data_IF_731798585889
#
_entry.id   IF_731798585889
#
_cell.length_a   1.000
_cell.length_b   1.000
_cell.length_c   1.000
_cell.angle_alpha   90.00
_cell.angle_beta   90.00
_cell.angle_gamma   90.00
#
_symmetry.space_group_name_H-M   'P 1'
#
loop_
_entity.id
_entity.type
_entity.pdbx_description
1 polymer ?
#
# COMPACT_ATOMS: atom_id res chain seq x y z
N UNK A 1 -8.15 -10.27 9.81
CA UNK A 1 -9.33 -9.78 8.54
C UNK A 1 -10.31 -8.56 9.27
N UNK A 2 -11.54 -9.14 9.38
CA UNK A 2 -12.60 -9.37 10.22
C UNK A 2 -13.58 -10.44 10.27
N UNK A 3 -15.07 -10.25 11.08
CA UNK A 3 -15.69 -11.83 11.40
C UNK A 3 -16.87 -11.71 9.81
N UNK A 4 -16.30 -12.36 8.72
CA UNK A 4 -17.03 -12.77 8.01
C UNK A 4 -18.57 -13.04 7.91
N UNK A 5 -18.63 -13.78 9.02
CA UNK A 5 -20.11 -14.20 9.31
C UNK A 5 -20.84 -13.31 9.95
N UNK A 6 -20.37 -12.09 10.54
CA UNK A 6 -21.02 -11.37 10.74
C UNK A 6 -21.43 -10.46 10.13
N UNK A 7 -21.19 -10.42 8.40
CA UNK A 7 -21.63 -9.54 7.24
C UNK A 7 -22.25 -10.54 6.07
N UNK A 8 -22.46 -11.82 6.74
CA UNK A 8 -22.87 -12.32 5.60
C UNK A 8 -24.06 -12.60 5.51
N UNK A 9 -25.27 -12.70 4.58
CA UNK A 9 -26.36 -12.63 4.83
C UNK A 9 -26.64 -13.81 2.63
N UNK A 10 -27.23 -15.07 2.95
CA UNK A 10 -27.27 -15.52 1.97
C UNK A 10 -28.76 -15.15 0.68
N UNK A 11 -29.64 -13.71 1.33
CA UNK A 11 -30.74 -13.31 0.84
C UNK A 11 -30.07 -12.50 0.03
N UNK A 12 -30.38 -12.21 -1.16
CA UNK A 12 -29.81 -11.08 -1.60
C UNK A 12 -30.78 -9.37 -1.40
N UNK A 13 -30.38 -8.51 -1.10
CA UNK A 13 -31.09 -6.92 -1.26
C UNK A 13 -30.97 -6.66 1.04
N UNK A 14 -30.32 -7.74 1.42
CA UNK A 14 -30.43 -7.49 2.81
C UNK A 14 -29.40 -6.03 2.97
N UNK A 15 -29.62 -5.32 3.86
CA UNK A 15 -28.89 -3.53 3.65
C UNK A 15 -27.28 -4.20 4.71
N UNK A 16 -26.37 -3.78 4.17
CA UNK A 16 -25.15 -4.03 4.90
C UNK A 16 -24.40 -5.64 5.49
N UNK A 17 -25.59 -5.85 4.16
CA UNK A 17 -24.82 -8.17 4.16
C UNK A 17 -23.88 -8.27 2.71
N UNK A 18 -23.53 -9.20 2.88
CA UNK A 18 -22.57 -9.62 2.03
C UNK A 18 -23.38 -10.98 1.10
N UNK A 19 -23.75 -11.49 0.21
CA UNK A 19 -24.29 -12.66 -0.30
C UNK A 19 -23.08 -13.46 -0.35
N UNK A 20 -21.66 -13.35 -0.37
CA UNK A 20 -20.48 -14.42 -0.68
C UNK A 20 -19.64 -13.96 0.98
N UNK A 21 -19.27 -14.51 1.31
CA UNK A 21 -18.26 -15.17 2.00
C UNK A 21 -17.01 -15.55 1.66
N UNK A 22 -16.45 -15.74 0.73
CA UNK A 22 -15.54 -16.01 0.11
C UNK A 22 -14.36 -14.61 -1.13
N UNK A 23 -12.80 -14.95 -0.80
CA UNK A 23 -12.44 -14.15 -1.40
C UNK A 23 -11.35 -14.69 -1.55
N UNK A 24 -10.13 -13.91 -2.80
CA UNK A 24 -8.86 -14.06 -2.63
C UNK A 24 -8.36 -13.06 -1.60
N UNK A 25 -7.28 -14.04 -0.59
CA UNK A 25 -6.36 -12.70 0.65
C UNK A 25 -5.05 -13.10 0.26
N UNK A 26 -4.11 -12.63 0.39
CA UNK A 26 -2.82 -12.57 0.47
C UNK A 26 -2.68 -13.05 1.99
N UNK A 27 -1.43 -13.59 2.28
CA UNK A 27 -1.25 -14.86 3.59
C UNK A 27 -1.07 -13.70 4.30
N UNK A 28 -0.43 -13.20 4.13
CA UNK A 28 0.19 -11.65 5.14
C UNK A 28 0.72 -9.96 4.12
N UNK A 29 -0.61 -9.42 4.23
CA UNK A 29 -0.62 -8.34 3.97
C UNK A 29 -0.15 -7.25 4.56
N UNK A 30 0.36 -7.82 6.24
CA UNK A 30 0.59 -6.67 6.88
C UNK A 30 2.10 -6.76 7.30
N UNK A 31 3.29 -7.86 6.60
CA UNK A 31 4.37 -8.09 6.49
C UNK A 31 4.68 -6.98 5.96
N UNK A 32 6.10 -6.57 6.32
CA UNK A 32 6.80 -5.06 6.00
C UNK A 32 8.13 -4.94 6.23
N UNK A 33 9.03 -5.17 5.47
CA UNK A 33 10.80 -4.65 6.40
C UNK A 33 10.81 -3.30 6.05
N UNK A 34 10.12 -2.43 7.21
CA UNK A 34 10.34 -0.87 7.10
C UNK A 34 11.78 -0.58 7.57
N UNK A 35 12.77 -1.45 7.83
CA UNK A 35 14.20 -0.80 8.22
C UNK A 35 15.14 -0.48 6.47
N UNK A 36 14.90 -1.88 6.11
CA UNK A 36 15.03 -1.97 4.66
C UNK A 36 15.18 -1.02 4.28
N UNK A 37 13.73 -0.20 4.24
CA UNK A 37 13.03 0.87 3.00
C UNK A 37 13.71 2.86 4.24
N UNK A 38 14.21 2.56 4.95
CA UNK A 38 14.49 3.15 5.76
C UNK A 38 13.26 4.20 6.75
N UNK A 39 11.97 3.43 6.92
CA UNK A 39 10.70 3.63 7.51
C UNK A 39 11.01 3.19 9.07
N UNK A 40 10.44 4.04 9.93
CA UNK A 40 10.18 3.85 10.86
C UNK A 40 9.14 2.70 11.62
N UNK A 41 9.00 2.08 12.25
CA UNK A 41 7.65 1.02 12.49
C UNK A 41 6.71 2.05 13.09
N UNK A 42 6.70 2.91 13.41
CA UNK A 42 5.29 3.72 13.73
C UNK A 42 4.83 4.19 12.19
N UNK A 43 5.72 5.07 11.41
CA UNK A 43 5.33 5.29 10.27
C UNK A 43 4.92 3.82 9.51
N UNK A 44 5.24 2.70 9.56
CA UNK A 44 4.93 1.88 8.81
C UNK A 44 3.64 1.07 8.95
N UNK A 45 3.44 1.29 10.28
CA UNK A 45 1.63 1.22 10.78
C UNK A 45 1.17 1.90 10.28
N UNK A 46 1.55 3.15 9.71
CA UNK A 46 0.15 4.15 8.84
C UNK A 46 0.24 4.37 8.11
N UNK A 47 1.22 3.34 7.35
CA UNK A 47 1.23 3.22 5.53
C UNK A 47 0.46 2.53 4.97
N UNK A 48 0.04 2.68 4.56
CA UNK A 48 -1.25 1.52 3.84
C UNK A 48 -0.49 0.24 3.04
N UNK A 49 -1.17 -1.19 3.56
CA UNK A 49 -0.51 -2.32 2.97
C UNK A 49 0.08 -2.47 1.43
N UNK A 50 -1.07 -1.77 0.41
CA UNK A 50 -0.87 -1.36 -0.86
C UNK A 50 0.62 -0.57 -1.29
N UNK A 51 0.81 0.26 -0.33
CA UNK A 51 2.16 1.41 -0.73
C UNK A 51 3.26 0.30 0.04
N UNK A 52 3.08 -0.48 0.90
CA UNK A 52 4.20 -1.30 1.50
C UNK A 52 4.44 -2.33 0.70
N UNK A 53 3.51 -3.31 0.05
CA UNK A 53 3.65 -4.57 -1.13
C UNK A 53 4.08 -3.86 -2.46
N UNK A 54 3.55 -2.34 -2.76
CA UNK A 54 3.91 -2.33 -3.95
C UNK A 54 5.67 -1.43 -3.63
N UNK A 55 6.28 -1.56 -2.98
CA UNK A 55 7.43 -1.06 -2.63
C UNK A 55 8.49 -2.07 -2.78
N UNK A 56 8.08 -3.53 -1.83
CA UNK A 56 8.90 -4.67 -1.90
C UNK A 56 8.72 -5.02 -3.65
N UNK A 57 7.52 -5.06 -4.35
CA UNK A 57 7.30 -5.60 -5.50
C UNK A 57 7.95 -4.67 -6.84
N UNK A 58 8.27 -3.17 -6.44
CA UNK A 58 8.98 -2.45 -6.97
C UNK A 58 10.49 -2.64 -7.39
N UNK A 59 11.00 -3.15 -5.84
CA UNK A 59 12.61 -3.75 -5.50
C UNK A 59 12.53 -4.96 -6.35
N UNK A 60 11.83 -6.04 -5.83
CA UNK A 60 12.18 -7.34 -6.42
C UNK A 60 11.70 -7.14 -7.95
N UNK A 61 11.07 -6.41 -8.54
CA UNK A 61 11.11 -5.87 -9.80
C UNK A 61 12.51 -5.66 -10.59
N UNK A 62 13.47 -4.80 -9.98
CA UNK A 62 14.47 -4.54 -10.13
C UNK A 62 15.21 -5.61 -10.07
N UNK A 63 15.87 -6.21 -8.94
CA UNK A 63 16.52 -7.33 -8.68
C UNK A 63 16.34 -8.22 -9.76
N UNK A 64 15.12 -8.72 -10.06
CA UNK A 64 14.62 -9.72 -11.38
C UNK A 64 15.91 -9.47 -12.96
N UNK A 65 15.30 -8.00 -12.93
CA UNK A 65 15.88 -7.20 -14.32
C UNK A 65 17.20 -7.62 -14.36
N UNK A 66 18.08 -7.61 -13.26
CA UNK A 66 19.49 -7.79 -13.31
C UNK A 66 20.33 -6.62 -12.49
N UNK A 67 19.12 -5.59 -12.98
CA UNK A 67 20.18 -4.11 -12.62
C UNK A 67 20.23 -3.99 -10.95
N UNK A 68 21.35 -3.36 -11.20
CA UNK A 68 21.57 -2.80 -9.25
C UNK A 68 20.53 -1.76 -9.06
N UNK A 69 20.04 -1.93 -7.95
CA UNK A 69 18.86 -0.73 -7.84
C UNK A 69 19.52 0.88 -7.30
N UNK A 70 20.71 0.78 -6.87
CA UNK A 70 21.38 1.89 -6.71
C UNK A 70 21.82 2.69 -8.07
N UNK A 71 22.49 2.10 -9.37
CA UNK A 71 22.37 2.30 -10.20
C UNK A 71 21.07 3.33 -10.67
N UNK A 72 19.69 3.05 -10.57
CA UNK A 72 19.03 4.07 -11.29
C UNK A 72 18.67 5.30 -10.31
N UNK A 73 19.67 5.44 -9.25
CA UNK A 73 19.50 6.59 -8.50
C UNK A 73 19.93 8.11 -9.40
N UNK A 74 18.90 8.84 -9.26
CA UNK A 74 19.35 9.99 -9.92
C UNK A 74 18.59 9.62 -11.96
N UNK A 75 18.36 8.73 -12.18
CA UNK A 75 18.28 8.48 -13.69
C UNK A 75 16.82 8.87 -13.81
N UNK A 76 16.51 8.95 -14.90
CA UNK A 76 15.12 9.98 -15.31
C UNK A 76 13.81 8.39 -15.72
N UNK A 77 14.46 7.54 -14.47
CA UNK A 77 13.37 6.06 -14.76
C UNK A 77 11.80 7.10 -14.36
N UNK A 78 10.72 6.86 -14.70
CA UNK A 78 9.54 6.69 -13.94
C UNK A 78 8.72 5.53 -12.97
N UNK A 79 7.81 6.46 -12.49
CA UNK A 79 6.89 4.96 -11.73
C UNK A 79 5.41 5.37 -11.33
N UNK A 80 4.51 4.26 -12.65
CA UNK A 80 3.56 4.54 -12.98
C UNK A 80 2.64 3.45 -12.58
N UNK A 81 1.87 3.54 -11.56
CA UNK A 81 0.34 2.86 -10.95
C UNK A 81 -0.76 3.04 -11.23
N UNK A 82 -1.76 1.62 -11.05
CA UNK A 82 -2.92 2.27 -10.85
C UNK A 82 -3.08 2.08 -9.59
N UNK A 83 -3.99 2.56 -8.59
CA UNK A 83 -4.09 2.27 -7.22
C UNK A 83 -5.93 2.87 -6.94
N UNK A 84 -6.57 2.15 -6.31
CA UNK A 84 -7.83 1.73 -6.38
C UNK A 84 -8.37 1.62 -4.57
N UNK A 85 -9.60 1.94 -4.26
CA UNK A 85 -10.15 1.76 -2.55
C UNK A 85 -8.94 2.24 -1.71
N UNK A 86 -9.31 3.06 -0.54
CA UNK A 86 -8.86 3.73 0.40
C UNK A 86 -9.47 3.47 2.08
N UNK A 87 -9.73 2.17 1.90
CA UNK A 87 -10.52 1.10 3.01
C UNK A 87 -9.46 1.44 4.39
N UNK A 88 -8.06 1.19 4.28
CA UNK A 88 -7.07 1.67 5.05
C UNK A 88 -7.43 2.98 5.63
N UNK A 89 -7.72 3.88 4.98
CA UNK A 89 -7.66 5.26 5.32
C UNK A 89 -9.03 5.23 6.06
N UNK A 90 -9.95 4.85 5.92
CA UNK A 90 -11.39 4.59 6.54
C UNK A 90 -10.86 3.65 8.29
N UNK A 91 -10.49 2.32 8.23
CA UNK A 91 -9.90 2.43 8.94
C UNK A 91 -9.23 3.53 9.97
N UNK A 92 -8.22 3.54 9.68
CA UNK A 92 -6.82 5.32 10.50
C UNK A 92 -7.72 6.15 11.12
N UNK A 93 -8.87 6.80 10.01
CA UNK A 93 -9.91 7.39 10.59
C UNK A 93 -10.47 6.67 11.32
N UNK A 94 -11.65 5.99 11.99
CA UNK A 94 -12.02 5.38 12.82
C UNK A 94 -11.06 5.25 13.81
N UNK A 95 -10.21 4.93 13.55
CA UNK A 95 -8.95 4.60 14.85
C UNK A 95 -8.62 6.09 14.96
N UNK A 96 -9.04 7.07 15.11
CA UNK A 96 -8.09 8.95 15.17
C UNK A 96 -6.90 8.52 14.47
N UNK A 97 -5.88 7.53 13.85
CA UNK A 97 -4.44 7.68 13.22
C UNK A 97 -4.70 8.34 12.20
N UNK A 98 -5.69 8.86 11.23
CA UNK A 98 -5.23 9.85 10.62
C UNK A 98 -4.82 11.27 10.60
N UNK A 99 -5.17 11.67 12.25
CA UNK A 99 -4.43 12.77 13.01
C UNK A 99 -2.83 12.80 13.34
N UNK A 100 -2.51 11.59 12.75
CA UNK A 100 -0.96 10.98 13.51
C UNK A 100 0.23 12.26 12.25
N UNK A 101 1.14 12.40 12.65
CA UNK A 101 2.22 12.52 11.79
C UNK A 101 2.54 12.04 10.41
N UNK A 102 1.78 10.55 10.42
CA UNK A 102 1.92 9.83 9.23
C UNK A 102 0.71 9.29 8.74
N UNK A 103 -0.51 9.88 9.09
CA UNK A 103 -1.86 9.48 8.69
C UNK A 103 -2.02 10.13 7.01
N UNK A 104 -1.78 11.03 6.95
CA UNK A 104 -2.09 11.50 5.31
C UNK A 104 -0.92 10.88 4.58
N UNK A 105 0.63 11.09 4.70
CA UNK A 105 1.64 10.26 4.20
C UNK A 105 1.46 8.84 3.64
N UNK A 106 0.98 8.27 5.00
CA UNK A 106 0.47 6.36 5.02
C UNK A 106 -0.68 6.07 3.79
N UNK A 107 -1.46 7.37 3.67
CA UNK A 107 -2.70 6.19 3.05
C UNK A 107 -3.18 7.36 1.38
N UNK A 108 -2.32 8.82 1.27
CA UNK A 108 -2.34 9.03 0.22
C UNK A 108 -2.25 8.43 -1.12
N UNK A 109 -2.66 8.35 -2.32
CA UNK A 109 -2.32 7.67 -3.42
C UNK A 109 -1.63 8.11 -4.31
N UNK A 110 -1.35 9.65 -3.76
CA UNK A 110 -0.15 10.53 -4.80
C UNK A 110 1.21 9.45 -4.38
N UNK A 111 1.02 9.74 -2.97
CA UNK A 111 2.81 9.19 -2.43
C UNK A 111 2.65 7.61 -2.79
N UNK A 112 2.20 6.91 -3.16
CA UNK A 112 2.23 5.36 -3.52
C UNK A 112 3.27 5.40 -4.46
N UNK A 113 3.38 5.83 -5.56
CA UNK A 113 4.28 6.52 -6.85
C UNK A 113 5.15 7.26 -6.27
N UNK A 114 5.27 8.11 -5.66
CA UNK A 114 6.22 8.71 -4.93
C UNK A 114 6.93 8.44 -3.89
N UNK A 115 6.36 7.28 -3.03
CA UNK A 115 7.56 6.45 -2.03
C UNK A 115 8.56 5.61 -3.24
N UNK A 116 7.93 4.46 -3.70
CA UNK A 116 8.81 4.30 -4.88
C UNK A 116 9.75 5.08 -5.54
N UNK A 117 9.11 6.17 -5.95
CA UNK A 117 10.52 7.02 -6.93
C UNK A 117 11.40 7.11 -5.79
N UNK A 118 10.93 7.95 -4.41
CA UNK A 118 12.04 8.25 -3.26
C UNK A 118 12.82 6.58 -2.92
N UNK A 119 12.36 5.75 -2.61
CA UNK A 119 13.50 4.47 -2.34
C UNK A 119 14.37 4.34 -3.46
N UNK A 120 13.75 3.91 -4.59
CA UNK A 120 14.79 3.81 -5.76
C UNK A 120 15.47 5.40 -6.24
N UNK A 121 15.55 6.33 -5.74
CA UNK A 121 16.31 7.67 -6.24
C UNK A 121 16.07 8.10 -7.50
N UNK A 122 15.20 7.51 -7.92
CA UNK A 122 14.44 8.06 -9.21
C UNK A 122 13.92 9.50 -9.69
N UNK A 123 14.44 10.02 -10.84
CA UNK A 123 13.65 11.55 -11.23
C UNK A 123 12.88 11.29 -12.35
N UNK A 124 12.25 10.49 -12.85
CA UNK A 124 11.30 10.71 -13.76
C UNK A 124 10.01 11.06 -13.24
N UNK A 125 8.48 10.69 -14.16
CA UNK A 125 7.66 11.08 -13.59
C UNK A 125 6.93 10.13 -12.50
N UNK A 126 6.29 10.41 -11.40
CA UNK A 126 6.04 9.66 -10.26
C UNK A 126 3.93 9.96 -10.46
N UNK A 127 3.68 8.86 -11.15
CA UNK A 127 2.13 9.14 -11.41
C UNK A 127 1.39 7.87 -10.47
N UNK A 128 0.31 7.82 -10.09
CA UNK A 128 -0.66 7.13 -9.36
C UNK A 128 -2.18 7.74 -10.35
N UNK A 129 -3.00 6.56 -10.95
CA UNK A 129 -4.05 6.88 -11.74
C UNK A 129 -5.18 6.00 -11.45
#
# INVERSE_FOLDING_TARGET
RWDAEEYYDPEPGVPGRSVSKWGAFLDDPAAFDPEFFGITEREAAAIDPQHRLLLETAWEAVEHSGLNPAGLAGSATGVFMGLTHNDYAHLAADAKALEGPYGFTGTSFSLASGRIAYALGVHGPAITV
#
